data_IF_783007972896
#
_entry.id   IF_783007972896
#
_cell.length_a   1.000
_cell.length_b   1.000
_cell.length_c   1.000
_cell.angle_alpha   90.00
_cell.angle_beta   90.00
_cell.angle_gamma   90.00
#
_symmetry.space_group_name_H-M   'P 1'
#
loop_
_entity.id
_entity.type
_entity.pdbx_description
1 polymer ?
#
# COMPACT_ATOMS: atom_id res chain seq x y z
N UNK A 1 -11.84 2.09 -9.72
CA UNK A 1 -11.93 2.02 -11.17
C UNK A 1 -10.58 1.83 -11.75
N UNK A 2 -10.24 1.40 -12.93
CA UNK A 2 -8.92 1.21 -13.37
C UNK A 2 -8.58 2.73 -13.92
N UNK A 3 -7.37 3.07 -13.50
CA UNK A 3 -6.95 4.33 -14.12
C UNK A 3 -6.93 3.98 -15.54
N UNK A 4 -7.46 4.14 -16.45
CA UNK A 4 -7.30 4.48 -18.18
C UNK A 4 -5.95 5.23 -18.23
N UNK A 5 -4.92 4.51 -18.41
CA UNK A 5 -3.68 5.11 -18.68
C UNK A 5 -2.47 4.69 -17.70
N UNK A 6 -0.94 5.68 -18.51
CA UNK A 6 0.27 5.11 -17.72
C UNK A 6 0.36 3.44 -17.42
N UNK A 7 -0.20 2.50 -18.16
CA UNK A 7 0.00 1.04 -18.52
C UNK A 7 1.87 0.59 -18.28
N UNK A 8 2.59 1.62 -18.35
CA UNK A 8 4.30 1.28 -18.98
C UNK A 8 5.03 2.17 -17.50
N UNK A 9 3.75 2.84 -16.81
CA UNK A 9 4.85 3.80 -15.92
C UNK A 9 5.59 2.45 -14.87
N UNK A 10 6.47 2.45 -14.70
CA UNK A 10 7.03 1.77 -13.49
C UNK A 10 7.56 2.45 -12.38
N UNK A 11 8.32 3.98 -12.57
CA UNK A 11 8.67 4.25 -11.70
C UNK A 11 7.87 5.90 -11.12
N UNK A 12 7.55 6.10 -10.27
CA UNK A 12 6.72 7.54 -9.47
C UNK A 12 7.37 8.28 -8.33
N UNK A 13 7.60 9.44 -8.60
CA UNK A 13 8.46 10.05 -7.53
C UNK A 13 7.49 11.43 -6.99
N UNK A 14 7.10 11.23 -5.90
CA UNK A 14 6.00 12.22 -5.00
C UNK A 14 6.59 12.45 -3.80
N UNK A 15 6.85 13.74 -3.60
CA UNK A 15 7.28 14.53 -2.61
C UNK A 15 7.00 15.48 -2.38
N UNK A 16 6.50 15.94 -0.90
CA UNK A 16 5.79 16.97 -0.31
C UNK A 16 4.34 17.31 -1.38
N UNK A 17 3.62 16.12 -1.71
CA UNK A 17 2.92 16.04 -2.55
C UNK A 17 1.58 16.43 -1.45
N UNK A 18 -0.03 16.57 -1.70
CA UNK A 18 -1.32 16.55 -0.78
C UNK A 18 -1.75 14.78 -0.62
N UNK A 19 -1.29 13.92 -0.50
CA UNK A 19 -1.83 13.13 -0.62
C UNK A 19 -2.39 12.61 1.01
N UNK A 20 -3.06 12.71 1.20
CA UNK A 20 -4.14 12.64 2.57
C UNK A 20 -4.69 11.31 3.18
N UNK A 21 -4.62 10.80 2.04
CA UNK A 21 -5.50 9.44 2.53
C UNK A 21 -4.89 8.10 1.99
N UNK A 22 -5.47 6.81 2.78
CA UNK A 22 -5.05 5.91 1.74
C UNK A 22 -5.29 5.50 0.77
N UNK A 23 -6.73 6.25 0.53
CA UNK A 23 -7.15 5.54 -0.53
C UNK A 23 -6.58 6.23 -1.97
N UNK A 24 -5.82 7.38 -1.90
CA UNK A 24 -4.60 7.89 -3.04
C UNK A 24 -3.77 6.38 -2.97
N UNK A 25 -3.01 6.25 -1.82
CA UNK A 25 -2.49 5.17 -2.05
C UNK A 25 -2.47 4.25 -2.65
N UNK A 26 -3.66 3.66 -2.27
CA UNK A 26 -4.41 2.43 -3.05
C UNK A 26 -4.52 2.44 -4.11
N UNK A 27 -4.98 3.80 -5.20
CA UNK A 27 -5.32 4.22 -6.34
C UNK A 27 -4.30 4.15 -7.15
N UNK A 28 -2.71 4.36 -6.75
CA UNK A 28 -1.42 4.48 -7.56
C UNK A 28 -1.22 2.64 -7.31
N UNK A 29 -1.46 1.69 -6.40
CA UNK A 29 -1.23 0.43 -6.65
C UNK A 29 -2.23 -0.64 -7.73
N UNK A 30 -3.06 0.08 -8.78
CA UNK A 30 -3.74 0.19 -9.39
C UNK A 30 -2.84 0.35 -10.84
N UNK A 31 -1.81 0.94 -10.60
CA UNK A 31 -1.01 0.60 -12.20
C UNK A 31 -0.24 -0.21 -12.07
N UNK A 32 -0.49 -0.99 -13.77
CA UNK A 32 0.27 -2.21 -13.10
C UNK A 32 1.81 -2.74 -13.30
N UNK A 33 2.59 -1.50 -13.61
CA UNK A 33 3.76 -2.35 -13.90
C UNK A 33 4.74 -1.04 -12.79
N UNK A 34 3.64 -0.30 -12.20
CA UNK A 34 4.52 0.66 -10.94
C UNK A 34 5.20 -0.48 -9.97
N UNK A 35 6.57 0.16 -10.19
CA UNK A 35 7.53 -1.36 -9.31
C UNK A 35 8.10 -0.04 -8.35
N UNK A 36 8.54 0.83 -8.62
CA UNK A 36 9.32 2.21 -7.68
C UNK A 36 8.26 3.28 -7.29
N UNK A 37 8.61 3.25 -6.08
CA UNK A 37 7.66 4.72 -5.48
C UNK A 37 8.93 5.21 -4.71
N UNK A 38 8.42 7.00 -4.85
CA UNK A 38 9.19 8.09 -3.73
C UNK A 38 7.93 8.41 -3.06
N UNK A 39 7.90 8.13 -2.14
CA UNK A 39 5.96 8.67 -1.04
C UNK A 39 6.85 9.41 -0.17
N UNK A 40 7.27 10.63 -0.06
CA UNK A 40 8.18 10.95 1.13
C UNK A 40 6.86 12.66 1.32
N UNK A 41 6.89 12.93 2.50
CA UNK A 41 6.59 14.56 2.93
C UNK A 41 5.31 14.66 3.00
N UNK A 42 4.71 13.18 2.90
CA UNK A 42 3.44 13.30 2.79
C UNK A 42 2.12 13.71 3.92
N UNK A 43 1.21 14.40 3.90
CA UNK A 43 0.34 14.83 5.11
C UNK A 43 -0.08 12.76 5.62
N UNK A 44 -0.36 12.03 4.61
CA UNK A 44 -0.43 10.75 5.24
C UNK A 44 0.14 10.12 6.45
N UNK A 45 1.35 10.13 6.29
CA UNK A 45 2.92 9.89 6.48
C UNK A 45 3.01 11.10 8.32
N UNK A 46 2.52 11.99 8.09
CA UNK A 46 3.44 13.04 9.13
C UNK A 46 3.32 12.80 10.64
N UNK A 47 2.20 11.70 11.31
CA UNK A 47 1.87 11.54 12.45
C UNK A 47 2.63 10.17 12.46
N UNK A 48 3.36 9.32 11.57
CA UNK A 48 3.43 7.93 11.64
C UNK A 48 5.72 8.09 11.66
N UNK A 49 6.06 7.16 12.43
CA UNK A 49 7.40 6.84 12.56
C UNK A 49 7.65 6.49 10.91
N UNK A 50 8.89 6.65 10.36
CA UNK A 50 9.24 6.01 9.38
C UNK A 50 8.90 4.60 9.08
N UNK A 51 9.42 3.62 9.98
CA UNK A 51 9.14 2.41 9.79
C UNK A 51 7.98 2.01 10.10
N UNK A 52 6.77 2.24 11.03
CA UNK A 52 5.06 2.11 10.61
C UNK A 52 4.72 2.62 8.83
N UNK A 53 5.03 3.81 8.76
CA UNK A 53 4.64 4.60 7.82
C UNK A 53 5.15 3.69 6.23
N UNK A 54 6.55 3.44 6.34
CA UNK A 54 6.98 2.19 5.31
C UNK A 54 6.56 1.02 5.24
N UNK A 55 5.81 0.42 6.49
CA UNK A 55 5.21 -1.34 6.49
C UNK A 55 4.02 -0.66 5.99
N UNK A 56 3.35 0.03 6.14
CA UNK A 56 1.98 0.69 5.55
C UNK A 56 2.16 0.53 4.10
N UNK A 57 3.06 1.45 3.69
CA UNK A 57 2.85 1.35 2.68
C UNK A 57 3.18 0.49 1.57
N UNK A 58 4.09 -0.72 1.97
CA UNK A 58 4.21 -2.23 1.43
C UNK A 58 3.63 -2.96 1.29
N UNK A 59 2.98 -2.91 2.42
CA UNK A 59 1.51 -3.92 2.70
C UNK A 59 0.38 -3.55 1.83
N UNK A 60 0.14 -2.34 1.65
CA UNK A 60 -1.22 -1.69 0.57
C UNK A 60 -0.12 -2.19 -0.87
N UNK A 61 1.08 -1.64 -1.06
CA UNK A 61 1.18 -1.54 -2.59
C UNK A 61 1.48 -3.17 -2.85
N UNK A 62 1.30 -4.00 -3.55
CA UNK A 62 1.21 -5.37 -3.14
C UNK A 62 2.34 -5.57 -4.83
N UNK A 63 2.78 -4.50 -5.62
CA UNK A 63 3.69 -4.93 -6.73
C UNK A 63 5.06 -4.36 -6.31
N UNK A 64 5.28 -3.61 -5.54
CA UNK A 64 6.25 -2.25 -5.49
C UNK A 64 7.67 -3.28 -4.81
N UNK A 65 8.65 -2.67 -5.79
CA UNK A 65 10.21 -4.08 -5.71
C UNK A 65 10.98 -2.73 -4.72
N UNK A 66 10.78 -1.24 -4.96
CA UNK A 66 11.47 -0.04 -4.06
C UNK A 66 10.92 0.74 -4.05
N UNK A 67 11.06 0.54 -2.54
CA UNK A 67 10.27 2.04 -1.93
C UNK A 67 11.41 2.94 -1.11
N UNK A 68 11.09 4.55 -1.83
CA UNK A 68 11.85 5.43 -0.84
C UNK A 68 13.09 5.35 -1.01
N UNK A 69 13.79 4.96 -2.15
CA UNK A 69 14.85 4.49 -2.43
C UNK A 69 15.80 3.29 -1.75
N UNK A 70 15.15 1.98 -1.25
CA UNK A 70 15.52 0.99 -0.62
C UNK A 70 14.76 0.04 -1.08
N UNK A 71 15.27 -1.26 -1.25
CA UNK A 71 14.58 -2.31 -1.62
C UNK A 71 13.60 -2.85 -1.00
N UNK A 72 12.41 -3.54 -1.40
CA UNK A 72 12.03 -3.98 -0.29
C UNK A 72 11.91 -5.69 -0.17
N UNK A 73 12.54 -5.86 0.32
CA UNK A 73 12.68 -7.46 0.32
C UNK A 73 11.86 -8.16 0.41
N UNK A 74 11.87 -9.67 0.20
CA UNK A 74 11.01 -10.88 0.58
C UNK A 74 10.09 -10.65 2.14
N UNK A 75 10.89 -10.99 2.80
CA UNK A 75 10.85 -11.05 3.97
C UNK A 75 9.82 -9.83 4.46
N UNK A 76 10.60 -8.72 4.23
CA UNK A 76 9.95 -7.67 4.57
C UNK A 76 8.64 -7.05 4.38
N UNK A 77 8.36 -7.35 2.66
CA UNK A 77 6.98 -7.31 2.33
C UNK A 77 6.65 -8.63 3.07
N UNK A 78 6.69 -9.93 3.79
CA UNK A 78 5.96 -10.75 4.24
C UNK A 78 5.51 -10.36 5.96
N UNK A 79 6.16 -9.59 6.67
CA UNK A 79 5.91 -9.00 7.46
C UNK A 79 5.58 -7.53 7.45
N UNK A 80 5.34 -6.61 6.30
CA UNK A 80 4.23 -5.64 6.41
C UNK A 80 2.84 -6.01 5.78
N UNK A 81 2.51 -7.56 5.07
CA UNK A 81 1.37 -7.68 4.51
C UNK A 81 0.73 -8.24 5.91
N UNK A 82 1.64 -8.96 7.09
CA UNK A 82 0.88 -9.62 8.29
C UNK A 82 0.35 -8.34 9.09
N UNK A 83 1.79 -7.04 9.41
CA UNK A 83 1.18 -6.22 10.31
C UNK A 83 0.04 -5.20 9.59
N UNK A 84 -0.05 -5.09 8.00
CA UNK A 84 -1.51 -4.67 7.07
C UNK A 84 -2.32 -5.60 7.77
N UNK A 85 -2.45 -6.65 7.17
CA UNK A 85 -3.87 -7.51 8.25
C UNK A 85 -3.81 -7.48 9.57
N UNK A 86 -3.19 -7.73 10.28
CA UNK A 86 -3.76 -6.99 12.10
C UNK A 86 -4.07 -5.90 11.98
N UNK A 87 -3.55 -4.85 11.69
CA UNK A 87 -4.13 -3.36 11.76
C UNK A 87 -5.62 -3.49 11.12
N UNK A 88 -6.01 -3.87 9.88
CA UNK A 88 -6.93 -4.23 9.47
C UNK A 88 -8.19 -5.02 10.63
N UNK A 89 -7.98 -6.02 10.90
CA UNK A 89 -8.87 -7.05 11.69
C UNK A 89 -9.05 -6.24 13.24
N UNK A 90 -8.52 -5.46 13.70
CA UNK A 90 -8.43 -4.60 15.03
C UNK A 90 -9.35 -3.51 14.69
N UNK A 91 -9.45 -2.95 13.15
CA UNK A 91 -10.39 -2.16 12.74
C UNK A 91 -11.60 -2.39 12.47
N UNK A 92 -11.56 -3.88 12.15
CA UNK A 92 -13.34 -4.08 11.78
C UNK A 92 -13.55 -5.34 13.01
N UNK A 93 -14.35 -4.98 14.10
CA UNK A 93 -14.37 -5.58 15.15
C UNK A 93 -15.71 -6.52 15.05
N UNK A 94 -16.36 -6.96 13.73
CA UNK A 94 -17.18 -7.91 13.03
C UNK A 94 -16.63 -9.32 13.03
N UNK A 95 -17.49 -10.21 13.38
CA UNK A 95 -16.86 -11.23 12.71
C UNK A 95 -16.82 -11.21 11.20
N UNK A 96 -15.95 -12.22 10.78
CA UNK A 96 -15.60 -12.17 9.37
C UNK A 96 -16.71 -13.16 8.78
N UNK A 97 -17.85 -12.69 7.49
CA UNK A 97 -18.92 -13.48 7.21
C UNK A 97 -18.44 -14.87 6.90
N UNK A 98 -19.10 -15.55 7.76
CA UNK A 98 -18.82 -17.28 8.01
C UNK A 98 -19.01 -17.30 6.33
N UNK A 99 -18.08 -17.78 5.38
CA UNK A 99 -18.17 -18.12 4.07
C UNK A 99 -19.07 -19.18 3.95
N UNK A 100 -20.46 -18.91 3.69
CA UNK A 100 -21.53 -19.84 2.98
C UNK A 100 -20.93 -20.13 1.59
N UNK A 101 -19.89 -20.73 1.45
CA UNK A 101 -20.40 -21.32 -0.16
C UNK A 101 -21.63 -22.10 -0.10
N UNK A 102 -22.67 -21.45 -0.25
CA UNK A 102 -23.70 -22.23 -1.06
C UNK A 102 -23.62 -21.64 -2.82
N UNK A 103 -22.90 -22.41 -3.16
CA UNK A 103 -22.67 -22.08 -5.16
C UNK A 103 -23.69 -23.37 -5.53
N UNK A 104 -25.20 -22.40 -5.80
CA UNK A 104 -25.82 -23.30 -7.07
C UNK A 104 -25.20 -23.57 -8.43
#
# INVERSE_FOLDING_TARGET
>A
PSVDGFGSLRQLMLRANPLGSWTDIDSLDTLPQLREARLTELPLTAELSHAVARRLLIGRMGALSVLNGSEVRKRERDDAERFYLRQMVAAYPSPLPSGTTEVP
#
